data_IF_212070199089
#
_entry.id   IF_212070199089
#
_cell.length_a   1.000
_cell.length_b   1.000
_cell.length_c   1.000
_cell.angle_alpha   90.00
_cell.angle_beta   90.00
_cell.angle_gamma   90.00
#
_symmetry.space_group_name_H-M   'P 1'
#
loop_
_entity.id
_entity.type
_entity.pdbx_description
1 polymer ?
#
# COMPACT_ATOMS: atom_id res chain seq x y z
N UNK A 1 32.67 13.04 -3.40
CA UNK A 1 32.33 11.42 -3.77
C UNK A 1 30.81 11.60 -3.59
N UNK A 2 30.08 11.52 -4.27
CA UNK A 2 28.74 12.08 -4.18
C UNK A 2 27.85 10.81 -3.50
N UNK A 3 26.93 10.99 -2.18
CA UNK A 3 26.36 10.87 -1.53
C UNK A 3 24.67 10.47 -2.39
N UNK A 4 24.83 9.14 -2.92
CA UNK A 4 23.15 9.07 -3.59
C UNK A 4 22.06 8.94 -2.73
N UNK A 5 21.56 10.40 -2.97
CA UNK A 5 20.07 10.79 -2.48
C UNK A 5 19.22 10.18 -3.31
N UNK A 6 18.43 9.02 -1.93
CA UNK A 6 16.67 8.38 -2.44
C UNK A 6 15.98 9.19 -3.17
N UNK A 7 15.99 9.50 -4.65
CA UNK A 7 15.49 10.26 -4.88
C UNK A 7 13.59 9.50 -4.89
N UNK A 8 12.66 10.06 -4.71
CA UNK A 8 11.60 9.57 -4.63
C UNK A 8 11.15 9.58 -6.07
N UNK A 9 10.42 8.82 -6.38
CA UNK A 9 10.50 8.24 -7.66
C UNK A 9 9.16 8.83 -8.75
N UNK A 10 8.81 10.44 -8.20
CA UNK A 10 7.83 10.49 -8.20
C UNK A 10 7.77 11.82 -9.63
N UNK A 11 8.65 11.62 -10.47
CA UNK A 11 8.48 12.55 -12.01
C UNK A 11 7.93 11.01 -13.45
N UNK A 12 8.36 9.86 -12.68
CA UNK A 12 8.00 8.54 -13.74
C UNK A 12 6.56 8.93 -14.20
N UNK A 13 6.15 8.45 -15.09
CA UNK A 13 4.65 8.05 -15.35
C UNK A 13 4.37 6.44 -14.88
N UNK A 14 3.25 5.76 -14.86
CA UNK A 14 2.50 4.59 -14.15
C UNK A 14 3.15 3.94 -15.22
N UNK A 15 2.97 4.21 -16.69
CA UNK A 15 3.91 3.15 -17.89
C UNK A 15 4.93 2.78 -17.37
N UNK A 16 6.20 3.30 -17.33
CA UNK A 16 7.24 3.56 -17.17
C UNK A 16 7.33 2.71 -16.05
N UNK A 17 6.79 3.03 -14.93
CA UNK A 17 7.18 1.94 -13.68
C UNK A 17 6.35 0.40 -13.68
N UNK A 18 5.48 0.05 -14.50
CA UNK A 18 5.16 -1.04 -14.63
C UNK A 18 6.04 -1.90 -15.45
N UNK A 19 6.83 -1.24 -16.63
CA UNK A 19 7.49 -1.95 -16.67
C UNK A 19 9.07 -2.71 -16.03
N UNK A 20 9.35 -1.97 -15.17
CA UNK A 20 10.27 -2.13 -13.33
C UNK A 20 9.94 -3.03 -12.85
N UNK A 21 9.06 -4.15 -13.44
CA UNK A 21 7.87 -4.52 -11.72
C UNK A 21 8.39 -6.20 -12.50
N UNK A 22 9.59 -6.84 -12.93
CA UNK A 22 9.75 -8.25 -12.66
C UNK A 22 10.07 -8.65 -11.56
N UNK A 23 9.76 -8.61 -11.00
CA UNK A 23 10.16 -9.70 -9.36
C UNK A 23 9.01 -9.60 -8.45
N UNK A 24 8.26 -10.32 -8.34
CA UNK A 24 7.19 -10.85 -7.17
C UNK A 24 8.62 -10.53 -6.02
N UNK A 25 8.64 -9.21 -5.38
CA UNK A 25 9.56 -9.30 -4.17
C UNK A 25 8.60 -9.84 -3.22
N UNK A 26 9.85 -10.85 -2.72
CA UNK A 26 8.90 -11.02 -0.90
C UNK A 26 9.64 -10.82 -0.22
N UNK A 27 9.15 -10.02 1.54
CA UNK A 27 9.65 -10.22 2.76
C UNK A 27 9.66 -8.72 3.07
N UNK A 28 9.03 -9.14 4.02
CA UNK A 28 9.13 -8.38 5.95
C UNK A 28 9.20 -6.70 5.81
N UNK A 29 8.09 -6.32 6.61
CA UNK A 29 8.07 -4.96 7.45
C UNK A 29 9.32 -4.37 7.19
N UNK A 30 9.74 -3.76 6.46
CA UNK A 30 11.09 -2.67 5.97
C UNK A 30 10.94 -1.51 7.54
N UNK A 31 11.76 -2.16 8.57
CA UNK A 31 12.27 -1.45 9.41
C UNK A 31 13.14 0.36 9.65
N UNK A 32 12.55 1.09 9.69
CA UNK A 32 13.72 2.69 9.55
C UNK A 32 14.88 2.29 10.01
N UNK A 33 16.00 2.54 9.19
CA UNK A 33 17.25 2.68 9.92
C UNK A 33 17.33 3.35 11.00
N UNK A 34 17.53 2.49 12.58
CA UNK A 34 17.61 3.43 13.76
C UNK A 34 18.97 4.27 13.88
N UNK A 35 18.66 5.54 13.82
CA UNK A 35 20.15 5.92 14.72
C UNK A 35 21.03 5.64 16.01
N UNK A 36 21.75 5.44 15.31
CA UNK A 36 22.26 4.62 16.99
C UNK A 36 22.19 5.15 18.19
N UNK A 37 22.30 6.36 18.09
CA UNK A 37 22.01 7.40 19.14
C UNK A 37 20.18 7.83 19.60
N UNK A 38 19.66 7.12 18.96
CA UNK A 38 17.93 7.32 19.67
C UNK A 38 17.74 6.61 20.48
N UNK A 39 16.99 6.81 21.43
CA UNK A 39 16.74 6.55 22.88
C UNK A 39 14.74 6.05 22.35
N UNK A 40 14.42 4.99 22.56
CA UNK A 40 13.02 4.80 22.51
C UNK A 40 12.48 4.49 23.87
N UNK A 41 11.63 5.20 24.19
CA UNK A 41 10.54 4.60 25.59
C UNK A 41 9.48 4.01 25.26
N UNK A 42 9.10 2.98 26.13
CA UNK A 42 8.32 2.51 25.64
C UNK A 42 7.04 2.92 26.72
N UNK A 43 5.98 3.69 26.17
CA UNK A 43 4.82 4.19 26.88
C UNK A 43 3.86 3.36 27.63
N UNK A 44 4.12 3.22 28.80
CA UNK A 44 3.45 2.24 29.90
C UNK A 44 1.96 2.02 29.46
N UNK A 45 0.82 2.50 28.81
CA UNK A 45 -0.08 2.49 28.09
C UNK A 45 -0.16 1.06 27.32
N UNK A 46 0.90 1.09 26.77
CA UNK A 46 1.48 0.16 25.71
C UNK A 46 1.44 -1.19 26.09
N UNK A 47 1.74 -1.47 27.28
CA UNK A 47 2.64 -2.57 28.29
C UNK A 47 1.32 -4.15 28.31
N UNK A 48 0.16 -2.86 28.05
CA UNK A 48 -0.66 -4.09 27.91
C UNK A 48 -0.63 -4.92 26.58
N UNK A 49 -0.24 -3.78 25.76
CA UNK A 49 -0.42 -4.93 24.26
C UNK A 49 0.79 -5.72 24.43
N UNK A 50 1.36 -5.77 25.14
CA UNK A 50 2.76 -6.73 25.39
C UNK A 50 1.95 -8.08 25.72
N UNK A 51 1.92 -9.19 24.62
CA UNK A 51 1.41 -10.53 24.68
C UNK A 51 1.87 -10.58 26.27
N UNK A 52 1.29 -11.31 27.22
CA UNK A 52 2.12 -12.46 28.17
C UNK A 52 2.69 -13.28 27.64
N UNK A 53 3.85 -13.26 27.21
CA UNK A 53 4.84 -14.19 26.46
C UNK A 53 5.89 -15.00 27.65
N UNK A 54 4.93 -15.74 28.27
CA UNK A 54 5.15 -16.98 29.22
C UNK A 54 5.25 -18.03 29.10
N UNK A 55 6.77 -17.76 27.76
CA UNK A 55 6.96 -19.48 27.41
C UNK A 55 8.57 -18.98 26.91
N UNK A 56 9.10 -19.33 27.00
CA UNK A 56 11.04 -19.65 27.06
C UNK A 56 11.49 -19.09 25.44
N UNK A 57 12.08 -17.69 25.55
CA UNK A 57 12.56 -17.22 24.22
C UNK A 57 13.55 -16.59 24.47
N UNK A 58 14.87 -17.97 23.95
CA UNK A 58 15.92 -17.96 23.98
C UNK A 58 17.16 -17.15 23.02
N UNK A 59 16.20 -16.49 22.15
CA UNK A 59 16.55 -15.05 21.74
C UNK A 59 15.40 -13.79 21.00
N UNK A 60 15.91 -12.75 21.30
CA UNK A 60 14.84 -11.61 20.55
C UNK A 60 14.62 -11.79 19.17
N UNK A 61 15.15 -12.35 18.50
CA UNK A 61 14.59 -13.24 17.33
C UNK A 61 13.54 -13.70 17.48
N UNK A 62 13.30 -14.32 18.40
CA UNK A 62 12.10 -15.55 18.07
C UNK A 62 11.25 -14.56 19.11
N UNK A 63 11.27 -13.26 20.25
CA UNK A 63 10.02 -12.84 20.44
C UNK A 63 9.44 -11.64 19.64
N UNK A 64 10.43 -11.32 18.79
CA UNK A 64 10.07 -10.51 17.70
C UNK A 64 9.49 -11.05 16.38
N UNK A 65 9.89 -12.08 16.29
CA UNK A 65 8.81 -13.10 14.78
C UNK A 65 7.60 -13.30 15.61
N UNK A 66 7.46 -13.85 17.06
CA UNK A 66 6.23 -13.92 17.20
C UNK A 66 5.01 -12.68 17.74
N UNK A 67 5.73 -11.82 18.06
CA UNK A 67 5.07 -10.07 17.93
C UNK A 67 4.37 -9.44 16.57
N UNK A 68 5.56 -10.10 15.66
CA UNK A 68 4.75 -10.20 14.56
C UNK A 68 3.61 -10.63 14.31
N UNK A 69 3.73 -12.12 14.34
CA UNK A 69 2.52 -13.10 14.06
C UNK A 69 1.31 -13.22 14.54
N UNK A 70 1.72 -12.15 15.69
CA UNK A 70 0.18 -11.72 16.64
C UNK A 70 -0.24 -10.76 15.76
N UNK A 71 0.31 -9.81 16.08
CA UNK A 71 -0.21 -8.14 15.68
C UNK A 71 -0.35 -7.98 14.01
N UNK A 72 0.26 -8.54 13.44
CA UNK A 72 0.77 -8.17 12.39
C UNK A 72 1.00 -9.75 11.21
N UNK A 73 -0.15 -10.48 11.39
CA UNK A 73 0.03 -11.96 10.83
C UNK A 73 -0.21 -11.88 9.21
N UNK A 74 1.12 -12.62 8.93
CA UNK A 74 1.77 -12.50 7.34
C UNK A 74 0.47 -13.14 6.70
N UNK A 75 -0.81 -13.93 6.86
CA UNK A 75 -1.85 -14.40 6.41
C UNK A 75 -3.00 -13.22 6.39
N UNK A 76 -3.05 -12.38 7.03
CA UNK A 76 -3.90 -11.08 6.67
C UNK A 76 -3.14 -10.19 6.42
N UNK A 77 -1.99 -10.24 6.15
CA UNK A 77 -1.16 -9.34 4.86
C UNK A 77 -0.84 -9.55 3.40
N UNK A 78 -1.09 -11.17 3.38
CA UNK A 78 -1.57 -12.01 2.26
C UNK A 78 -3.25 -12.03 1.69
N UNK A 79 -4.37 -12.07 2.69
CA UNK A 79 -5.19 -11.90 2.40
C UNK A 79 -5.86 -10.79 1.76
N UNK A 80 -5.41 -9.17 2.32
CA UNK A 80 -5.69 -8.02 1.92
C UNK A 80 -4.84 -7.58 0.63
N UNK A 81 -3.37 -8.12 0.18
CA UNK A 81 -2.91 -8.12 -1.32
C UNK A 81 -4.11 -8.72 -2.35
N UNK A 82 -4.33 -9.91 -1.42
CA UNK A 82 -5.25 -10.30 -2.78
C UNK A 82 -6.23 -9.80 -3.23
N UNK A 83 -6.91 -9.12 -2.19
CA UNK A 83 -8.14 -8.01 -2.09
C UNK A 83 -8.00 -6.89 -3.00
N UNK A 84 -6.87 -6.24 -2.41
CA UNK A 84 -6.21 -5.32 -3.98
C UNK A 84 -5.53 -5.46 -4.73
N UNK A 85 -5.47 -6.76 -4.83
CA UNK A 85 -5.32 -6.86 -6.86
C UNK A 85 -5.98 -7.73 -7.08
N UNK A 86 -7.20 -7.88 -6.68
CA UNK A 86 -8.49 -8.49 -7.37
C UNK A 86 -9.90 -7.65 -7.07
N UNK A 87 -9.60 -6.22 -6.61
CA UNK A 87 -10.79 -5.46 -6.52
C UNK A 87 -11.20 -5.08 -8.02
N UNK A 88 -12.29 -5.44 -8.07
CA UNK A 88 -13.10 -4.90 -9.29
C UNK A 88 -14.47 -3.87 -9.07
N UNK A 89 -14.85 -3.51 -9.95
CA UNK A 89 -15.96 -2.57 -9.97
C UNK A 89 -17.32 -2.74 -10.31
N UNK A 90 -18.42 -3.37 -9.10
CA UNK A 90 -19.24 -3.51 -9.71
C UNK A 90 -20.59 -3.15 -10.69
N UNK A 91 -21.21 -3.62 -11.27
CA UNK A 91 -22.01 -3.22 -12.04
C UNK A 91 -23.00 -2.23 -11.52
N UNK A 92 -23.26 -1.88 -10.11
CA UNK A 92 -24.44 -1.06 -9.52
C UNK A 92 -23.49 -0.40 -8.95
N UNK A 93 -22.29 -0.19 -8.70
CA UNK A 93 -21.23 0.48 -8.23
C UNK A 93 -20.98 1.83 -8.24
N UNK A 94 -21.07 2.93 -7.93
CA UNK A 94 -20.60 4.15 -8.93
C UNK A 94 -19.27 4.25 -8.70
N UNK A 95 -18.46 4.88 -9.21
CA UNK A 95 -17.10 5.27 -8.91
C UNK A 95 -16.56 5.75 -7.64
N UNK A 96 -17.51 6.70 -6.42
CA UNK A 96 -17.44 6.68 -5.79
C UNK A 96 -17.12 5.65 -4.64
N UNK A 97 -18.24 4.80 -4.73
CA UNK A 97 -18.60 3.59 -3.85
C UNK A 97 -17.18 2.68 -4.08
N UNK A 98 -16.35 2.68 -5.10
CA UNK A 98 -14.93 1.76 -5.84
C UNK A 98 -14.05 2.04 -5.30
N UNK A 99 -14.02 3.65 -4.96
CA UNK A 99 -12.64 4.61 -4.74
C UNK A 99 -12.86 3.87 -3.14
N UNK A 100 -13.94 4.78 -2.19
CA UNK A 100 -14.00 4.23 -1.16
C UNK A 100 -13.40 3.20 -0.20
N UNK A 101 -14.47 1.89 -1.29
CA UNK A 101 -13.88 0.53 -0.62
C UNK A 101 -12.34 0.15 -0.94
N UNK A 102 -12.04 0.86 -2.26
CA UNK A 102 -10.87 0.60 -2.32
C UNK A 102 -9.79 1.13 -1.44
N UNK A 103 -10.28 2.68 -0.98
CA UNK A 103 -8.86 2.88 0.00
C UNK A 103 -9.81 2.37 1.35
N UNK A 104 -10.70 1.76 1.44
CA UNK A 104 -10.79 1.27 2.97
C UNK A 104 -10.03 0.09 2.95
N UNK A 105 -9.90 -1.10 2.17
CA UNK A 105 -9.25 -2.17 1.79
C UNK A 105 -7.85 -2.03 2.54
N UNK A 106 -6.75 -0.52 1.51
CA UNK A 106 -6.00 -0.18 1.66
C UNK A 106 -5.46 0.26 2.86
N UNK A 107 -6.55 1.20 3.45
CA UNK A 107 -5.93 1.39 5.35
C UNK A 107 -6.27 0.16 6.48
N UNK A 108 -6.91 -1.11 5.93
CA UNK A 108 -6.91 -2.13 6.99
C UNK A 108 -5.16 -2.87 7.48
N UNK A 109 -4.31 -2.51 5.90
CA UNK A 109 -2.81 -2.44 6.31
C UNK A 109 -1.89 -1.67 5.89
N UNK A 110 -1.52 -0.67 7.27
CA UNK A 110 -0.43 -0.10 6.89
C UNK A 110 1.08 -0.53 6.49
N UNK A 111 1.33 -1.91 6.38
CA UNK A 111 2.10 -2.98 6.06
C UNK A 111 1.83 -3.89 4.90
N UNK A 112 0.92 -3.77 3.91
CA UNK A 112 1.01 -4.21 3.07
C UNK A 112 1.91 -4.07 1.67
N UNK A 113 2.78 -3.34 2.11
CA UNK A 113 3.76 -2.96 0.79
C UNK A 113 3.51 -2.95 -0.71
N UNK A 114 2.43 -2.84 -0.98
CA UNK A 114 1.96 -2.48 -2.46
C UNK A 114 2.41 -0.92 -2.56
N UNK A 115 3.02 -0.69 -3.80
CA UNK A 115 3.57 0.38 -4.02
C UNK A 115 2.19 1.01 -4.58
N UNK A 116 2.37 2.55 -4.43
CA UNK A 116 0.75 3.29 -4.51
C UNK A 116 0.87 3.21 -6.32
N UNK A 117 1.89 3.36 -6.74
CA UNK A 117 1.62 3.45 -8.56
C UNK A 117 0.98 1.78 -8.91
N UNK A 118 1.36 0.45 -8.21
CA UNK A 118 0.76 -1.13 -8.45
C UNK A 118 -1.20 -0.42 -7.80
N UNK A 119 -0.92 0.38 -6.93
CA UNK A 119 -2.24 0.15 -6.04
C UNK A 119 -3.48 0.99 -6.97
N UNK A 120 -2.81 2.20 -7.61
CA UNK A 120 -3.74 2.83 -8.73
C UNK A 120 -3.49 1.80 -10.01
N UNK A 121 -2.67 1.42 -10.50
CA UNK A 121 -2.86 0.32 -11.53
C UNK A 121 -4.02 -0.52 -11.39
N UNK A 122 -4.31 -1.47 -10.12
CA UNK A 122 -4.92 -2.48 -9.35
C UNK A 122 -6.37 -1.68 -9.64
N UNK A 123 -6.51 -0.55 -9.06
CA UNK A 123 -7.74 0.01 -9.07
C UNK A 123 -8.42 0.36 -10.32
N UNK A 124 -7.33 1.10 -11.32
CA UNK A 124 -8.16 1.43 -12.42
C UNK A 124 -8.22 0.07 -13.42
N UNK A 125 -7.36 -1.14 -13.28
CA UNK A 125 -7.47 -2.62 -14.16
C UNK A 125 -9.01 -2.93 -13.51
N UNK A 126 -9.60 -2.30 -12.25
CA UNK A 126 -10.45 -3.22 -11.70
C UNK A 126 -12.17 -1.87 -12.57
N UNK A 127 -11.85 -0.77 -12.52
CA UNK A 127 -13.10 -0.06 -13.61
C UNK A 127 -13.59 -0.59 -14.43
N UNK A 128 -15.00 -0.48 -14.30
CA UNK A 128 -15.71 -0.72 -15.30
C UNK A 128 -15.56 0.08 -16.74
N UNK A 129 -15.80 -0.58 -17.99
CA UNK A 129 -15.08 0.53 -19.13
C UNK A 129 -15.87 1.96 -19.29
N UNK A 130 -17.22 2.12 -18.69
CA UNK A 130 -17.90 3.70 -18.48
C UNK A 130 -16.95 4.25 -18.02
N UNK A 131 -16.46 4.07 -16.60
CA UNK A 131 -15.92 4.83 -15.77
C UNK A 131 -14.17 4.92 -15.66
N UNK A 132 -13.54 3.75 -16.52
CA UNK A 132 -12.36 3.74 -16.83
C UNK A 132 -12.52 5.14 -18.18
N UNK A 133 -13.19 5.07 -19.46
CA UNK A 133 -12.69 5.83 -20.30
C UNK A 133 -13.30 7.12 -19.75
N UNK A 134 -14.27 7.58 -18.92
CA UNK A 134 -14.62 8.58 -18.20
C UNK A 134 -12.88 9.21 -17.33
N UNK A 135 -12.77 8.83 -16.94
CA UNK A 135 -10.67 9.17 -16.35
C UNK A 135 -10.14 9.33 -17.39
N UNK A 136 -10.04 8.65 -18.26
CA UNK A 136 -8.85 8.81 -19.43
C UNK A 136 -9.42 10.55 -20.63
N UNK A 137 -10.57 10.32 -20.39
CA UNK A 137 -10.80 11.65 -21.12
C UNK A 137 -10.72 12.72 -19.82
N UNK A 138 -11.25 12.43 -18.46
CA UNK A 138 -11.10 13.69 -17.52
C UNK A 138 -8.90 14.19 -17.51
N UNK A 139 -8.21 12.83 -18.06
CA UNK A 139 -6.85 12.82 -17.75
C UNK A 139 -6.43 13.15 -19.22
N UNK A 140 -6.91 13.73 -20.00
CA UNK A 140 -6.33 13.96 -21.41
C UNK A 140 -5.28 13.24 -22.38
N UNK A 141 -6.08 11.78 -21.84
CA UNK A 141 -5.83 10.73 -22.37
C UNK A 141 -5.46 9.41 -22.02
N UNK A 142 -4.15 8.89 -21.96
CA UNK A 142 -4.76 7.34 -20.78
C UNK A 142 -4.22 7.66 -19.39
N UNK A 143 -4.74 7.18 -18.49
CA UNK A 143 -4.38 7.06 -17.43
C UNK A 143 -2.90 6.98 -16.86
N UNK A 144 -2.68 5.71 -17.38
CA UNK A 144 -1.15 5.32 -17.53
C UNK A 144 -0.01 6.23 -17.99
N UNK A 145 -0.24 7.33 -18.64
CA UNK A 145 0.55 8.19 -18.32
C UNK A 145 1.15 9.56 -17.56
N UNK A 146 0.60 9.34 -16.86
CA UNK A 146 0.41 10.27 -15.49
C UNK A 146 1.25 9.90 -14.24
N UNK A 147 1.53 10.98 -13.72
CA UNK A 147 2.35 10.22 -12.53
C UNK A 147 1.31 9.81 -11.92
N UNK A 148 2.09 9.03 -10.45
CA UNK A 148 1.24 8.27 -9.69
C UNK A 148 0.55 9.49 -8.61
N UNK A 149 0.96 10.21 -8.30
CA UNK A 149 0.34 11.81 -7.88
C UNK A 149 -0.61 12.30 -8.62
N UNK A 150 -0.30 12.84 -9.88
CA UNK A 150 -1.52 13.11 -10.54
C UNK A 150 -2.60 12.02 -10.76
N UNK A 151 -2.59 10.93 -10.91
CA UNK A 151 -3.30 10.09 -11.18
C UNK A 151 -4.52 9.35 -10.00
N UNK A 152 -3.64 9.49 -9.01
CA UNK A 152 -4.65 9.30 -7.23
C UNK A 152 -5.31 10.75 -7.54
N UNK A 153 -4.84 11.83 -7.36
CA UNK A 153 -5.69 13.28 -7.26
C UNK A 153 -6.71 13.71 -8.50
N UNK A 154 -6.69 13.24 -9.59
CA UNK A 154 -7.23 12.26 -10.46
C UNK A 154 -8.88 12.24 -10.01
N UNK A 155 -8.38 10.91 -10.12
CA UNK A 155 -9.50 9.98 -9.28
C UNK A 155 -10.10 9.91 -8.04
N UNK A 156 -9.24 10.42 -6.85
CA UNK A 156 -10.25 11.54 -5.89
C UNK A 156 -11.26 12.47 -6.53
N UNK A 157 -10.76 13.39 -7.33
CA UNK A 157 -11.64 14.38 -7.64
C UNK A 157 -12.69 13.63 -8.24
N UNK A 158 -12.79 12.94 -9.59
CA UNK A 158 -13.63 12.20 -10.01
C UNK A 158 -14.48 11.58 -9.42
N UNK A 159 -14.04 10.94 -8.34
CA UNK A 159 -14.95 10.04 -7.06
C UNK A 159 -15.64 11.11 -6.29
N UNK A 160 -15.17 12.39 -5.88
CA UNK A 160 -16.13 12.96 -5.64
C UNK A 160 -16.70 13.95 -5.91
N UNK A 161 -17.10 13.59 -7.28
CA UNK A 161 -17.99 14.65 -8.32
C UNK A 161 -19.29 13.51 -9.15
N UNK A 162 -19.18 12.34 -8.81
CA UNK A 162 -20.13 11.16 -8.83
C UNK A 162 -20.63 10.43 -7.90
#
# INVERSE_FOLDING_TARGET
>A
MTHQRSMENNDRTLKELATLDVVYQPWCIQYPQLEPTQSYELKSSLIHLLPKFHVLFNTWGDMKHMFLENFFPASRTTTIRKEICRIKQHSRETLHEHWERFNKVCSTCSHHQINEQLMIQYFYEGLTMMDRSMIDAASGGALMDKTPVEARHLISNMASNT
#
